data_IF_176591458842
#
_entry.id   IF_176591458842
#
_cell.length_a   1.000
_cell.length_b   1.000
_cell.length_c   1.000
_cell.angle_alpha   90.00
_cell.angle_beta   90.00
_cell.angle_gamma   90.00
#
_symmetry.space_group_name_H-M   'P 1'
#
loop_
_entity.id
_entity.type
_entity.pdbx_description
1 polymer ?
#
# COMPACT_ATOMS: atom_id res chain seq x y z
N UNK A 1 -29.66 -27.73 -8.24
CA UNK A 1 -28.37 -28.46 -8.16
C UNK A 1 -27.28 -28.54 -8.43
N UNK A 2 -26.97 -27.75 -7.76
CA UNK A 2 -25.16 -27.36 -7.71
C UNK A 2 -24.44 -28.69 -8.34
N UNK A 3 -23.99 -28.84 -9.47
CA UNK A 3 -23.62 -29.89 -10.19
C UNK A 3 -21.99 -29.30 -9.63
N UNK A 4 -21.90 -30.29 -7.83
CA UNK A 4 -20.34 -30.32 -7.94
C UNK A 4 -19.77 -31.51 -8.89
N UNK A 5 -18.95 -31.17 -9.84
CA UNK A 5 -17.60 -32.41 -10.42
C UNK A 5 -17.08 -32.75 -9.22
N UNK A 6 -16.87 -34.31 -8.57
CA UNK A 6 -16.08 -34.58 -7.50
C UNK A 6 -14.94 -35.35 -8.57
N UNK A 7 -13.60 -34.15 -8.36
CA UNK A 7 -12.83 -34.64 -9.42
C UNK A 7 -12.35 -36.24 -8.63
N UNK A 8 -12.56 -37.16 -9.78
CA UNK A 8 -11.84 -38.62 -9.47
C UNK A 8 -10.61 -38.31 -10.51
N UNK A 9 -9.44 -38.08 -9.96
CA UNK A 9 -8.35 -38.08 -11.03
C UNK A 9 -7.05 -37.23 -10.14
N UNK A 10 -6.50 -38.22 -9.08
CA UNK A 10 -4.96 -38.07 -8.82
C UNK A 10 -4.59 -36.64 -9.48
N UNK A 11 -4.01 -35.66 -8.75
CA UNK A 11 -3.10 -34.73 -9.50
C UNK A 11 -1.95 -34.87 -9.26
N UNK A 12 -0.92 -35.26 -10.48
CA UNK A 12 0.41 -35.19 -10.06
C UNK A 12 0.48 -34.28 -8.87
N UNK A 13 1.11 -34.51 -8.15
CA UNK A 13 1.52 -33.99 -7.06
C UNK A 13 2.88 -33.34 -7.96
N UNK A 14 2.88 -32.22 -8.69
CA UNK A 14 4.04 -31.43 -8.62
C UNK A 14 4.81 -31.47 -7.30
N UNK A 15 5.90 -32.04 -6.67
CA UNK A 15 6.52 -32.11 -5.42
C UNK A 15 7.46 -30.89 -6.26
N UNK A 16 6.71 -29.97 -5.20
CA UNK A 16 7.76 -28.75 -5.66
C UNK A 16 8.56 -29.56 -3.97
N UNK A 17 9.62 -30.24 -4.17
CA UNK A 17 10.85 -29.84 -3.41
C UNK A 17 11.00 -28.82 -2.32
N UNK A 18 11.11 -28.55 -1.17
CA UNK A 18 11.34 -28.19 -0.18
C UNK A 18 12.19 -27.14 -0.74
N UNK A 19 12.48 -26.10 -1.17
CA UNK A 19 13.24 -25.41 -2.02
C UNK A 19 13.88 -24.53 -0.84
N UNK A 20 14.99 -25.17 0.30
CA UNK A 20 15.95 -24.63 0.61
C UNK A 20 15.78 -22.89 0.88
N UNK A 21 15.29 -22.33 2.04
CA UNK A 21 15.27 -21.29 2.64
C UNK A 21 16.17 -20.22 2.29
N UNK A 22 16.61 -19.70 1.17
CA UNK A 22 18.02 -19.29 0.84
C UNK A 22 17.64 -17.75 1.11
N UNK A 23 17.86 -17.00 1.96
CA UNK A 23 18.60 -15.89 2.25
C UNK A 23 18.83 -15.13 0.66
N UNK A 24 17.64 -14.41 0.34
CA UNK A 24 18.34 -13.97 -0.99
C UNK A 24 18.74 -12.90 -1.13
N UNK A 25 20.05 -12.69 -1.64
CA UNK A 25 21.07 -11.10 -1.73
C UNK A 25 20.42 -10.99 -3.17
N UNK A 26 20.44 -9.38 -2.06
CA UNK A 26 19.68 -8.50 -2.97
C UNK A 26 20.27 -7.35 -3.35
N UNK A 27 21.67 -7.21 -2.62
CA UNK A 27 22.47 -6.05 -2.85
C UNK A 27 23.92 -6.38 -2.06
N UNK A 28 24.50 -6.32 -3.11
CA UNK A 28 25.91 -6.14 -2.58
C UNK A 28 26.88 -5.08 -2.95
N UNK A 29 27.72 -4.33 -1.77
CA UNK A 29 28.03 -2.99 -2.31
C UNK A 29 29.36 -2.72 -1.79
N UNK A 30 30.38 -2.40 -2.65
CA UNK A 30 31.55 -1.51 -2.07
C UNK A 30 31.91 -0.51 -1.30
N UNK A 31 31.98 -0.02 -0.21
CA UNK A 31 32.49 1.77 0.44
C UNK A 31 33.62 1.02 0.64
N UNK A 32 34.36 2.31 0.44
CA UNK A 32 35.80 2.93 0.93
C UNK A 32 35.58 4.40 1.92
N UNK A 33 36.15 4.35 2.93
CA UNK A 33 35.42 6.06 3.96
C UNK A 33 36.75 5.98 4.19
N UNK A 34 37.59 7.55 4.57
CA UNK A 34 38.51 7.41 5.44
C UNK A 34 38.39 7.47 6.98
N UNK A 35 39.57 7.26 7.71
CA UNK A 35 39.76 6.87 9.18
C UNK A 35 38.94 8.39 9.71
N UNK A 36 38.24 7.76 10.90
CA UNK A 36 38.08 8.85 11.42
C UNK A 36 36.37 9.60 11.06
N UNK A 37 35.98 9.14 9.82
CA UNK A 37 34.67 9.43 9.02
C UNK A 37 33.90 8.35 9.35
N UNK A 38 32.48 9.24 9.57
CA UNK A 38 31.44 8.26 9.90
C UNK A 38 30.44 7.41 8.65
N UNK A 39 30.71 6.31 8.87
CA UNK A 39 29.95 5.17 7.99
C UNK A 39 28.43 5.16 7.95
N UNK A 40 27.85 5.14 6.69
CA UNK A 40 25.95 4.55 6.85
C UNK A 40 26.01 3.95 5.87
N UNK A 41 25.84 2.17 5.91
CA UNK A 41 25.22 1.45 5.66
C UNK A 41 24.00 1.16 5.11
N UNK A 42 23.45 1.51 3.96
CA UNK A 42 21.90 1.74 3.78
C UNK A 42 21.32 0.29 3.53
N UNK A 43 20.32 0.21 4.71
CA UNK A 43 19.43 -0.83 4.67
C UNK A 43 18.00 -0.73 5.00
N UNK A 44 17.45 -0.06 3.91
CA UNK A 44 15.81 0.34 3.90
C UNK A 44 15.07 -0.89 2.94
N UNK A 45 13.96 -1.05 3.62
CA UNK A 45 12.91 -1.84 2.81
C UNK A 45 11.50 -1.75 3.13
N UNK A 46 11.01 -1.13 2.51
CA UNK A 46 9.62 -0.65 2.42
C UNK A 46 8.71 -1.76 2.79
N UNK A 47 8.69 -3.36 2.69
CA UNK A 47 8.43 -4.31 3.09
C UNK A 47 8.24 -4.96 4.14
N UNK A 48 9.30 -4.85 5.23
CA UNK A 48 9.77 -4.45 6.66
C UNK A 48 9.06 -3.39 7.53
N UNK A 49 8.21 -2.81 6.19
CA UNK A 49 7.42 -1.66 7.20
C UNK A 49 6.43 -2.29 8.00
N UNK A 50 6.41 -1.59 9.45
CA UNK A 50 5.10 -2.21 10.20
C UNK A 50 4.75 -1.05 11.32
N UNK A 51 3.60 -1.01 10.68
CA UNK A 51 2.53 0.06 11.63
C UNK A 51 1.75 -0.85 12.68
N UNK A 52 1.95 -0.39 13.76
CA UNK A 52 0.94 -0.80 14.65
C UNK A 52 -0.87 -1.29 14.32
N UNK A 53 -1.32 -0.60 13.48
CA UNK A 53 -2.56 -0.59 12.78
C UNK A 53 -2.82 -1.47 11.62
N UNK A 54 -3.49 -2.24 13.05
CA UNK A 54 -4.15 -4.06 12.83
C UNK A 54 -5.38 -4.03 11.35
N UNK A 55 -6.10 -2.53 11.49
CA UNK A 55 -7.30 -2.50 10.51
C UNK A 55 -6.64 -2.42 8.97
N UNK A 56 -5.59 -1.57 8.43
CA UNK A 56 -4.67 -1.44 7.45
C UNK A 56 -4.07 -2.56 7.01
N UNK A 57 -3.33 -3.17 7.30
CA UNK A 57 -2.01 -3.88 7.40
C UNK A 57 -2.54 -5.08 7.10
N UNK A 58 -3.93 -5.63 6.61
CA UNK A 58 -4.12 -6.83 6.41
C UNK A 58 -5.05 -7.28 5.45
N UNK A 59 -5.36 -5.94 4.96
CA UNK A 59 -6.29 -6.61 3.67
C UNK A 59 -5.65 -7.14 2.90
N UNK A 60 -6.58 -7.86 2.81
CA UNK A 60 -6.85 -8.97 1.50
C UNK A 60 -7.64 -8.92 0.65
N UNK A 61 -7.50 -8.77 -0.79
CA UNK A 61 -8.33 -8.67 -1.98
C UNK A 61 -8.54 -10.22 -2.65
N UNK A 62 -9.92 -10.57 -2.93
CA UNK A 62 -10.28 -11.54 -4.21
C UNK A 62 -10.86 -10.30 -4.69
N UNK A 63 -10.86 -10.27 -5.98
CA UNK A 63 -11.97 -9.90 -7.31
C UNK A 63 -11.40 -10.70 -7.91
N UNK A 64 -12.25 -10.89 -9.24
CA UNK A 64 -12.68 -11.59 -10.27
C UNK A 64 -13.35 -10.49 -11.33
N UNK A 65 -12.56 -10.77 -12.56
CA UNK A 65 -12.47 -9.81 -13.62
C UNK A 65 -12.84 -10.48 -14.97
N UNK A 66 -13.59 -10.39 -15.92
CA UNK A 66 -14.44 -10.87 -16.89
C UNK A 66 -13.40 -10.13 -17.92
N UNK A 67 -12.38 -10.35 -18.76
CA UNK A 67 -12.35 -9.88 -20.19
C UNK A 67 -13.13 -10.66 -21.02
N UNK A 68 -14.07 -9.59 -21.96
CA UNK A 68 -14.89 -9.96 -22.82
C UNK A 68 -14.43 -9.61 -24.49
N UNK A 69 -14.59 -10.82 -25.37
CA UNK A 69 -14.10 -10.29 -26.53
C UNK A 69 -14.83 -9.57 -27.53
N UNK A 70 -16.04 -8.90 -27.14
CA UNK A 70 -16.66 -8.12 -27.55
C UNK A 70 -17.80 -7.45 -26.67
N UNK A 71 -17.96 -5.48 -26.73
CA UNK A 71 -16.85 -4.99 -27.88
C UNK A 71 -15.73 -4.77 -27.01
N UNK A 72 -14.73 -5.09 -27.72
CA UNK A 72 -13.26 -5.19 -28.31
C UNK A 72 -12.79 -4.94 -26.76
N UNK A 73 -11.94 -6.10 -26.35
CA UNK A 73 -11.56 -6.19 -25.07
C UNK A 73 -12.09 -5.41 -23.70
N UNK A 74 -13.20 -5.29 -23.43
CA UNK A 74 -13.77 -4.84 -22.35
C UNK A 74 -13.82 -5.67 -20.88
N UNK A 75 -12.76 -5.26 -19.99
CA UNK A 75 -12.64 -5.82 -19.17
C UNK A 75 -13.39 -5.11 -18.04
N UNK A 76 -14.63 -5.95 -17.29
CA UNK A 76 -15.70 -6.04 -16.28
C UNK A 76 -15.27 -6.35 -14.51
N UNK A 77 -14.60 -5.62 -13.99
CA UNK A 77 -15.46 -6.70 -12.17
C UNK A 77 -15.92 -6.84 -11.96
N UNK A 78 -16.48 -8.46 -12.04
CA UNK A 78 -17.39 -8.46 -11.92
C UNK A 78 -17.97 -8.63 -10.28
N UNK A 79 -17.18 -9.25 -9.52
CA UNK A 79 -17.03 -9.06 -8.13
C UNK A 79 -15.51 -8.90 -7.21
N UNK A 80 -15.86 -8.56 -5.99
CA UNK A 80 -14.97 -8.55 -4.95
C UNK A 80 -15.29 -8.58 -3.49
N UNK A 81 -14.36 -9.52 -2.64
CA UNK A 81 -14.60 -9.77 -1.16
C UNK A 81 -13.42 -9.90 -0.58
N UNK A 82 -13.68 -8.83 0.71
CA UNK A 82 -11.97 -8.67 1.64
C UNK A 82 -12.84 -9.57 2.90
N UNK A 83 -11.48 -10.18 3.70
CA UNK A 83 -12.13 -10.71 5.09
C UNK A 83 -12.82 -10.25 6.02
N UNK A 84 -13.39 -10.45 6.26
CA UNK A 84 -14.49 -9.76 7.36
C UNK A 84 -15.86 -9.18 6.64
N UNK A 85 -16.03 -8.91 5.21
CA UNK A 85 -16.85 -7.87 4.23
C UNK A 85 -17.22 -8.92 3.74
N UNK A 86 -18.50 -8.36 3.58
CA UNK A 86 -19.43 -9.06 2.62
C UNK A 86 -18.75 -8.37 1.30
N UNK A 87 -19.03 -9.85 0.12
CA UNK A 87 -19.02 -9.46 -1.09
C UNK A 87 -19.85 -8.63 -2.14
N UNK A 88 -19.01 -7.86 -3.30
CA UNK A 88 -19.49 -6.51 -3.75
C UNK A 88 -20.04 -7.26 -4.84
N UNK A 89 -21.06 -7.25 -5.80
CA UNK A 89 -21.08 -7.83 -7.05
C UNK A 89 -21.15 -6.35 -7.80
N UNK A 90 -20.71 -5.93 -9.01
CA UNK A 90 -20.64 -4.42 -9.47
C UNK A 90 -21.77 -4.48 -10.49
N UNK A 91 -22.33 -5.53 -10.94
CA UNK A 91 -23.11 -5.57 -11.64
C UNK A 91 -24.47 -6.16 -11.62
N UNK A 92 -25.96 -5.14 -11.90
CA UNK A 92 -26.82 -5.64 -11.20
C UNK A 92 -27.65 -6.87 -11.66
N UNK A 93 -27.22 -7.52 -13.33
CA UNK A 93 -27.78 -8.80 -13.44
C UNK A 93 -26.91 -9.70 -12.95
N UNK A 94 -25.87 -9.55 -12.11
CA UNK A 94 -24.76 -10.45 -11.74
C UNK A 94 -25.46 -10.64 -10.02
N UNK A 95 -26.22 -9.83 -9.49
CA UNK A 95 -26.67 -9.62 -8.13
C UNK A 95 -27.36 -11.05 -7.86
N UNK A 96 -26.69 -11.50 -6.79
CA UNK A 96 -27.68 -12.90 -6.45
C UNK A 96 -27.47 -14.19 -7.22
N UNK A 97 -26.59 -14.51 -8.48
CA UNK A 97 -26.71 -15.28 -9.56
C UNK A 97 -24.69 -15.68 -9.02
N UNK A 98 -24.55 -14.72 -9.18
CA UNK A 98 -22.62 -14.81 -9.07
C UNK A 98 -21.98 -14.65 -7.40
N UNK A 99 -21.21 -15.70 -6.70
CA UNK A 99 -20.94 -15.51 -5.74
C UNK A 99 -19.86 -15.91 -5.61
N UNK A 100 -18.85 -15.85 -4.62
CA UNK A 100 -17.89 -16.41 -3.91
C UNK A 100 -18.47 -16.74 -2.42
N UNK A 101 -18.04 -18.10 -2.03
CA UNK A 101 -18.24 -18.70 -0.38
C UNK A 101 -17.99 -17.77 0.20
N UNK A 102 -18.75 -17.49 1.42
CA UNK A 102 -18.52 -16.52 2.63
C UNK A 102 -17.17 -17.41 3.07
N UNK A 103 -17.00 -18.97 3.30
CA UNK A 103 -15.96 -19.05 4.22
C UNK A 103 -14.50 -19.04 3.00
N UNK A 104 -14.30 -17.95 1.98
CA UNK A 104 -13.11 -18.34 1.21
C UNK A 104 -12.06 -18.27 1.82
N UNK A 105 -12.08 -17.18 2.79
CA UNK A 105 -10.70 -16.64 3.57
C UNK A 105 -10.41 -17.11 4.82
N UNK A 106 -11.69 -18.20 5.04
CA UNK A 106 -10.99 -19.47 6.29
C UNK A 106 -10.35 -20.79 5.18
N UNK A 107 -11.04 -21.13 4.34
CA UNK A 107 -10.88 -21.96 3.44
C UNK A 107 -9.62 -22.04 2.70
N UNK A 108 -9.31 -21.06 2.52
CA UNK A 108 -8.71 -20.46 1.16
C UNK A 108 -9.40 -20.86 -0.48
N UNK A 109 -10.80 -20.68 -0.54
CA UNK A 109 -11.59 -21.34 -1.45
C UNK A 109 -12.31 -20.35 -1.84
N UNK A 110 -11.38 -19.56 -2.99
CA UNK A 110 -12.01 -17.69 -3.77
C UNK A 110 -12.66 -18.40 -4.86
N UNK A 111 -13.35 -19.67 -5.14
CA UNK A 111 -13.77 -20.16 -6.30
C UNK A 111 -15.04 -19.16 -6.79
N UNK A 112 -15.27 -18.53 -8.01
CA UNK A 112 -16.35 -17.82 -8.45
C UNK A 112 -17.83 -19.25 -8.70
N UNK A 113 -18.65 -18.99 -8.54
CA UNK A 113 -20.23 -19.68 -8.42
C UNK A 113 -20.42 -18.88 -9.50
N UNK A 114 -21.18 -19.38 -10.70
CA UNK A 114 -21.78 -18.53 -11.83
C UNK A 114 -23.19 -19.38 -11.51
N UNK A 115 -24.57 -19.00 -11.08
CA UNK A 115 -25.85 -19.51 -11.37
C UNK A 115 -26.64 -19.20 -12.54
N UNK A 116 -27.63 -20.12 -13.41
CA UNK A 116 -28.18 -20.07 -14.35
C UNK A 116 -27.40 -18.72 -15.16
N UNK A 117 -26.38 -19.89 -15.93
CA UNK A 117 -25.20 -19.08 -17.25
C UNK A 117 -25.71 -18.94 -18.43
N UNK A 118 -25.79 -17.47 -18.95
CA UNK A 118 -26.27 -16.90 -20.17
C UNK A 118 -24.86 -17.38 -21.21
N UNK A 119 -24.79 -16.81 -22.52
CA UNK A 119 -24.64 -16.89 -23.38
C UNK A 119 -23.62 -15.58 -23.68
N UNK A 120 -24.01 -14.37 -22.89
CA UNK A 120 -22.94 -13.25 -22.43
C UNK A 120 -21.92 -13.95 -21.25
N UNK A 121 -22.32 -14.60 -20.88
CA UNK A 121 -20.84 -14.96 -19.59
C UNK A 121 -19.72 -15.61 -20.66
N UNK A 122 -19.72 -15.75 -21.85
CA UNK A 122 -19.03 -16.37 -22.70
C UNK A 122 -17.78 -15.00 -22.28
N UNK A 123 -16.19 -15.87 -21.94
CA UNK A 123 -14.74 -14.62 -21.66
C UNK A 123 -13.90 -14.91 -21.18
N UNK A 124 -13.41 -14.06 -20.57
CA UNK A 124 -11.93 -14.84 -19.77
C UNK A 124 -11.77 -14.30 -18.56
N UNK A 125 -12.27 -15.40 -17.79
CA UNK A 125 -12.56 -14.80 -16.13
C UNK A 125 -11.12 -14.74 -15.26
N UNK A 126 -10.43 -13.89 -14.46
CA UNK A 126 -9.36 -13.84 -13.95
C UNK A 126 -9.68 -13.86 -12.47
N UNK A 127 -9.27 -14.35 -11.92
CA UNK A 127 -9.05 -14.54 -10.24
C UNK A 127 -7.79 -14.08 -9.85
N UNK A 128 -8.22 -12.71 -9.44
CA UNK A 128 -6.62 -12.10 -8.37
C UNK A 128 -6.48 -11.98 -7.00
N UNK A 129 -5.98 -12.23 -6.61
CA UNK A 129 -5.66 -12.30 -4.84
C UNK A 129 -4.45 -11.50 -4.94
N UNK A 130 -5.05 -10.09 -4.26
CA UNK A 130 -3.95 -9.11 -3.83
C UNK A 130 -3.73 -9.25 -2.11
N UNK A 131 -2.39 -9.43 -1.73
CA UNK A 131 -1.92 -8.65 -0.26
C UNK A 131 -1.48 -7.98 -0.31
N UNK A 132 -2.18 -6.42 0.60
CA UNK A 132 -1.43 -5.14 0.39
C UNK A 132 -0.21 -5.12 1.32
N UNK A 133 -0.47 -5.55 2.24
CA UNK A 133 0.69 -5.61 3.28
C UNK A 133 2.13 -6.00 2.74
N UNK A 134 1.99 -7.22 2.54
CA UNK A 134 3.36 -8.49 1.51
C UNK A 134 3.53 -7.88 0.64
N UNK A 135 2.77 -7.01 -0.19
CA UNK A 135 2.39 -6.64 -2.09
C UNK A 135 2.75 -7.78 -2.40
N UNK A 136 1.86 -8.68 -2.40
CA UNK A 136 1.94 -10.13 -2.90
C UNK A 136 0.39 -10.43 -4.11
N UNK A 137 0.37 -10.23 -5.37
CA UNK A 137 -0.39 -10.83 -5.95
C UNK A 137 -0.30 -11.33 -7.06
N UNK A 138 -1.54 -12.83 -7.02
CA UNK A 138 -1.56 -13.68 -8.12
C UNK A 138 -2.43 -13.80 -8.66
N UNK A 139 -3.08 -14.46 -9.54
CA UNK A 139 -3.58 -14.38 -10.45
C UNK A 139 -3.79 -15.64 -11.40
N UNK A 140 -5.26 -16.28 -11.60
CA UNK A 140 -5.23 -17.08 -12.80
C UNK A 140 -6.56 -17.55 -13.40
N UNK A 141 -5.78 -17.67 -14.71
CA UNK A 141 -6.78 -17.60 -16.39
C UNK A 141 -7.74 -18.45 -16.60
N UNK A 142 -9.43 -18.10 -16.33
CA UNK A 142 -9.91 -19.51 -16.76
C UNK A 142 -11.43 -19.14 -17.91
N UNK A 143 -11.10 -19.69 -19.14
CA UNK A 143 -12.03 -19.37 -20.17
C UNK A 143 -13.14 -19.93 -19.90
N UNK A 144 -14.71 -19.33 -20.08
CA UNK A 144 -15.99 -19.83 -19.64
C UNK A 144 -16.12 -19.47 -21.21
N UNK A 145 -17.14 -20.85 -21.65
CA UNK A 145 -17.57 -21.24 -23.19
C UNK A 145 -18.69 -21.28 -22.59
N UNK A 146 -19.87 -21.32 -23.46
CA UNK A 146 -21.42 -21.45 -23.70
C UNK A 146 -21.77 -22.06 -24.55
N UNK A 147 -22.59 -23.38 -24.01
CA UNK A 147 -22.61 -24.49 -25.24
C UNK A 147 -24.58 -24.77 -24.98
N UNK A 148 -25.13 -25.43 -26.17
CA UNK A 148 -26.75 -25.47 -25.88
C UNK A 148 -26.49 -26.64 -25.58
N UNK A 149 -25.73 -27.79 -25.85
CA UNK A 149 -25.38 -29.18 -26.01
C UNK A 149 -25.05 -29.83 -24.58
N UNK A 150 -25.55 -30.42 -24.17
CA UNK A 150 -24.74 -30.84 -23.09
C UNK A 150 -23.61 -32.16 -23.29
N UNK A 151 -24.07 -32.51 -24.69
CA UNK A 151 -23.32 -33.48 -25.47
C UNK A 151 -21.51 -32.80 -25.63
N UNK A 152 -21.76 -31.54 -25.30
CA UNK A 152 -20.16 -30.71 -26.00
C UNK A 152 -20.01 -30.33 -24.48
N UNK A 153 -20.69 -30.29 -23.32
CA UNK A 153 -19.79 -30.18 -21.72
C UNK A 153 -18.44 -30.94 -21.49
N UNK A 154 -17.74 -29.80 -21.51
CA UNK A 154 -16.45 -30.14 -21.67
C UNK A 154 -15.32 -29.63 -20.34
N UNK A 155 -14.39 -29.64 -19.16
CA UNK A 155 -13.57 -29.00 -19.11
C UNK A 155 -11.62 -29.59 -19.56
N UNK A 156 -11.18 -28.87 -20.05
CA UNK A 156 -9.78 -29.20 -20.72
C UNK A 156 -9.02 -28.17 -20.69
N UNK A 157 -7.56 -28.53 -20.56
CA UNK A 157 -6.08 -27.16 -20.79
C UNK A 157 -5.64 -27.12 -22.04
N UNK A 158 -6.09 -25.76 -22.33
CA UNK A 158 -5.87 -25.69 -23.88
C UNK A 158 -4.03 -25.36 -23.75
N UNK A 159 -3.23 -24.96 -22.91
CA UNK A 159 -1.89 -24.96 -22.93
C UNK A 159 -1.28 -23.72 -22.12
N UNK A 160 -2.17 -22.57 -21.47
CA UNK A 160 -2.11 -21.63 -20.96
C UNK A 160 -3.31 -21.68 -20.06
N UNK A 161 -4.69 -21.65 -20.47
CA UNK A 161 -5.70 -21.22 -19.14
C UNK A 161 -6.63 -22.98 -19.08
N UNK A 162 -7.50 -23.13 -18.10
CA UNK A 162 -8.19 -24.15 -18.18
C UNK A 162 -9.86 -23.81 -18.93
N UNK A 163 -10.14 -24.25 -20.07
CA UNK A 163 -11.36 -24.12 -20.59
C UNK A 163 -12.43 -24.34 -20.18
N UNK A 164 -13.22 -23.85 -19.67
CA UNK A 164 -14.93 -24.87 -19.50
C UNK A 164 -15.92 -24.35 -20.05
N UNK A 165 -16.71 -25.89 -20.58
CA UNK A 165 -17.20 -25.94 -21.70
C UNK A 165 -18.64 -25.98 -20.96
N UNK A 166 -20.03 -25.14 -20.51
CA UNK A 166 -21.13 -25.02 -19.58
C UNK A 166 -22.04 -24.75 -20.49
N UNK A 167 -23.19 -25.82 -19.59
CA UNK A 167 -24.45 -26.00 -20.60
C UNK A 167 -24.81 -24.61 -19.90
N UNK A 168 -25.86 -23.79 -21.35
CA UNK A 168 -26.62 -22.42 -21.02
C UNK A 168 -27.96 -22.78 -20.23
N UNK A 169 -28.08 -22.65 -18.66
CA UNK A 169 -28.73 -22.09 -17.55
C UNK A 169 -28.48 -23.25 -17.11
N UNK A 170 -27.40 -23.49 -16.81
CA UNK A 170 -26.58 -24.77 -15.67
C UNK A 170 -26.11 -23.80 -14.65
N UNK A 171 -25.60 -24.17 -13.71
CA UNK A 171 -24.46 -23.77 -12.69
C UNK A 171 -22.95 -24.60 -12.77
N UNK A 172 -21.96 -23.29 -12.45
CA UNK A 172 -20.49 -23.74 -12.58
C UNK A 172 -19.86 -22.86 -11.77
N UNK A 173 -18.66 -23.87 -10.96
CA UNK A 173 -17.82 -23.15 -10.11
C UNK A 173 -16.17 -22.96 -10.70
N UNK A 174 -15.51 -21.76 -11.28
CA UNK A 174 -14.59 -21.54 -11.70
C UNK A 174 -13.46 -21.72 -10.39
N UNK A 175 -12.44 -22.61 -10.64
CA UNK A 175 -11.64 -23.49 -9.31
C UNK A 175 -11.07 -22.09 -9.17
N UNK A 176 -10.88 -21.07 -8.28
CA UNK A 176 -9.96 -20.60 -7.73
C UNK A 176 -8.99 -20.65 -6.20
N UNK A 177 -8.56 -21.58 -5.36
CA UNK A 177 -8.30 -22.48 -4.81
C UNK A 177 -6.72 -22.18 -4.43
N UNK A 178 -6.51 -21.48 -3.16
CA UNK A 178 -5.57 -21.15 -2.48
C UNK A 178 -5.02 -21.13 -0.60
N UNK A 179 -4.28 -22.82 -0.26
CA UNK A 179 -4.61 -22.92 0.87
C UNK A 179 -3.03 -22.18 1.95
N UNK A 180 -2.58 -21.58 1.04
CA UNK A 180 -1.46 -21.12 1.85
C UNK A 180 -1.89 -19.92 3.11
N UNK A 181 -1.12 -20.19 4.21
CA UNK A 181 -2.12 -19.63 5.29
C UNK A 181 -1.86 -17.86 4.99
N UNK A 182 -0.71 -17.12 4.18
CA UNK A 182 -0.68 -16.10 3.99
C UNK A 182 -2.18 -16.05 3.34
N UNK A 183 -3.07 -16.19 2.53
CA UNK A 183 -4.34 -16.19 2.08
C UNK A 183 -5.90 -16.57 3.11
N UNK A 184 -4.71 -17.06 4.26
CA UNK A 184 -6.14 -17.43 5.11
C UNK A 184 -6.27 -16.87 6.76
N UNK A 185 -7.17 -15.97 7.19
CA UNK A 185 -7.57 -15.93 8.33
C UNK A 185 -6.51 -16.76 9.46
N UNK A 186 -6.43 -15.48 10.62
CA UNK A 186 -5.88 -16.52 11.79
C UNK A 186 -5.12 -17.27 12.05
N UNK A 187 -4.18 -17.65 10.96
CA UNK A 187 -2.94 -18.69 10.80
C UNK A 187 -1.57 -18.87 11.25
N UNK A 188 -1.38 -17.25 11.29
CA UNK A 188 0.28 -16.53 11.18
C UNK A 188 0.56 -15.56 11.30
N UNK A 189 -0.66 -14.87 11.91
CA UNK A 189 -0.83 -13.54 11.79
C UNK A 189 0.57 -12.61 12.77
N UNK A 190 0.37 -13.07 13.70
CA UNK A 190 1.37 -13.08 15.38
C UNK A 190 2.99 -12.82 14.91
N UNK A 191 3.32 -13.78 13.74
CA UNK A 191 4.78 -13.93 13.40
C UNK A 191 5.77 -12.61 13.68
N UNK A 192 7.15 -12.50 14.60
CA UNK A 192 7.63 -11.52 14.30
C UNK A 192 8.71 -11.13 13.32
N UNK A 193 8.71 -10.39 13.01
CA UNK A 193 9.56 -9.86 11.95
C UNK A 193 10.64 -9.23 13.04
N UNK A 194 12.41 -9.75 12.40
CA UNK A 194 13.01 -9.26 12.56
C UNK A 194 14.12 -8.75 11.85
N UNK A 195 15.27 -7.69 12.19
CA UNK A 195 15.73 -7.20 11.37
C UNK A 195 17.26 -7.60 11.92
N UNK A 196 18.53 -7.84 11.52
CA UNK A 196 20.12 -8.26 12.14
C UNK A 196 21.08 -7.95 11.21
N UNK A 197 21.66 -7.48 11.83
CA UNK A 197 23.30 -7.34 11.22
C UNK A 197 24.15 -8.39 11.85
N UNK A 198 25.18 -8.58 11.12
CA UNK A 198 26.09 -9.52 11.01
C UNK A 198 27.99 -8.90 11.00
N UNK A 199 28.62 -9.22 11.57
CA UNK A 199 30.06 -8.89 10.97
C UNK A 199 30.67 -9.73 10.23
N UNK A 200 31.25 -10.36 9.53
CA UNK A 200 32.59 -11.11 8.58
C UNK A 200 33.77 -10.30 9.07
N UNK A 201 34.88 -10.46 9.70
CA UNK A 201 36.13 -9.94 9.78
C UNK A 201 37.17 -10.74 8.92
N UNK A 202 38.09 -9.67 7.94
CA UNK A 202 38.60 -10.42 7.04
C UNK A 202 39.18 -11.98 6.86
N UNK A 203 39.10 -12.41 6.54
CA UNK A 203 40.02 -14.22 6.39
C UNK A 203 38.35 -15.20 7.45
N UNK A 204 37.52 -14.35 8.00
CA UNK A 204 36.84 -14.90 8.75
C UNK A 204 35.47 -15.95 7.43
N UNK A 205 35.14 -16.79 7.88
CA UNK A 205 34.14 -17.72 7.28
C UNK A 205 32.45 -17.38 7.48
N UNK A 206 32.05 -17.09 6.07
CA UNK A 206 30.32 -16.95 6.73
C UNK A 206 29.99 -17.10 7.73
N UNK A 207 29.81 -18.71 7.90
CA UNK A 207 29.04 -19.59 9.11
C UNK A 207 29.40 -18.87 10.54
N UNK A 208 30.53 -18.02 10.55
CA UNK A 208 31.39 -17.99 11.63
C UNK A 208 31.37 -16.39 11.85
N UNK A 209 30.38 -15.16 10.86
CA UNK A 209 30.04 -14.05 10.99
C UNK A 209 29.65 -13.53 12.47
N UNK A 210 30.02 -12.33 13.55
CA UNK A 210 29.78 -12.25 14.93
C UNK A 210 28.39 -11.60 14.49
N UNK A 211 27.12 -11.73 15.29
CA UNK A 211 26.06 -10.79 15.59
C UNK A 211 26.43 -9.83 15.89
N UNK A 212 25.81 -8.69 15.60
CA UNK A 212 26.04 -7.80 15.91
C UNK A 212 24.98 -6.71 16.59
N UNK A 213 23.85 -6.92 15.71
CA UNK A 213 22.14 -6.76 16.83
C UNK A 213 21.18 -7.56 16.18
N UNK A 214 20.10 -7.80 17.34
CA UNK A 214 18.79 -7.62 16.66
C UNK A 214 17.74 -7.01 16.94
N UNK A 215 16.80 -6.63 16.05
CA UNK A 215 15.59 -5.39 16.00
C UNK A 215 14.76 -5.94 15.82
N UNK A 216 13.75 -6.07 16.58
CA UNK A 216 12.23 -6.99 17.00
C UNK A 216 11.43 -6.02 16.42
N UNK A 217 10.46 -6.11 15.63
CA UNK A 217 9.17 -5.21 15.57
C UNK A 217 8.13 -4.72 16.77
N UNK A 218 8.48 -5.93 17.88
CA UNK A 218 7.75 -5.55 19.40
C UNK A 218 8.29 -4.77 19.96
N UNK A 219 9.64 -4.27 19.26
CA UNK A 219 10.45 -3.14 20.36
C UNK A 219 11.60 -3.76 21.01
N UNK A 220 11.21 -5.03 20.91
CA UNK A 220 12.81 -5.73 21.88
C UNK A 220 14.42 -5.36 20.70
N UNK A 221 15.32 -5.23 21.55
CA UNK A 221 16.35 -5.09 20.72
C UNK A 221 17.82 -5.48 21.77
N UNK A 222 18.34 -6.28 21.09
CA UNK A 222 19.56 -7.38 21.74
C UNK A 222 21.10 -6.80 20.69
N UNK A 223 21.54 -5.75 21.31
CA UNK A 223 23.17 -5.36 21.19
C UNK A 223 23.82 -6.39 21.50
N UNK A 224 25.05 -6.82 21.20
CA UNK A 224 25.86 -7.85 21.18
C UNK A 224 27.67 -7.31 21.15
N UNK A 225 28.15 -7.77 21.94
CA UNK A 225 29.64 -6.68 21.96
C UNK A 225 29.39 -5.30 22.39
N UNK A 226 31.01 -4.88 22.47
CA UNK A 226 31.03 -3.39 22.97
C UNK A 226 30.64 -2.36 22.08
N UNK A 227 30.50 -2.45 20.67
CA UNK A 227 30.40 -1.25 19.84
C UNK A 227 29.38 -0.35 19.73
N UNK A 228 28.33 -1.25 20.33
CA UNK A 228 26.74 0.12 20.62
C UNK A 228 26.86 0.04 21.74
N UNK A 229 27.26 -0.13 22.76
CA UNK A 229 27.28 0.22 24.45
C UNK A 229 28.27 1.24 24.47
N UNK A 230 28.87 1.15 23.61
CA UNK A 230 29.95 2.47 23.36
C UNK A 230 29.68 3.61 22.42
N UNK A 231 28.67 3.92 21.93
CA UNK A 231 28.06 4.67 20.70
C UNK A 231 28.53 4.58 19.69
N UNK A 232 29.37 3.55 19.06
CA UNK A 232 30.40 3.61 17.95
C UNK A 232 29.50 3.55 16.88
N UNK A 233 28.49 2.26 17.07
CA UNK A 233 27.42 2.00 16.37
C UNK A 233 26.10 2.45 16.65
N UNK A 234 25.07 2.47 15.44
CA UNK A 234 23.97 2.81 16.18
C UNK A 234 22.83 2.40 14.47
N UNK A 235 21.68 2.14 14.72
CA UNK A 235 20.63 1.85 14.15
C UNK A 235 19.08 2.62 14.61
N UNK A 236 18.22 2.93 13.86
CA UNK A 236 17.60 4.12 14.19
C UNK A 236 16.33 3.14 15.10
N UNK A 237 15.80 4.15 16.23
CA UNK A 237 15.01 3.06 16.95
C UNK A 237 13.46 2.90 16.51
N UNK A 238 13.15 4.16 15.22
CA UNK A 238 11.81 3.72 14.61
C UNK A 238 12.15 3.12 13.35
N UNK A 239 13.25 1.91 13.14
CA UNK A 239 12.90 1.51 12.11
C UNK A 239 12.54 0.73 11.49
N UNK A 240 11.41 0.23 12.13
CA UNK A 240 10.56 -0.80 11.38
C UNK A 240 9.45 0.07 10.85
N UNK A 241 9.09 1.24 11.40
CA UNK A 241 7.78 2.59 11.13
C UNK A 241 8.49 3.05 9.90
N UNK A 242 9.78 3.21 9.72
CA UNK A 242 10.00 3.95 8.64
C UNK A 242 10.39 2.86 7.44
N UNK A 243 10.85 1.90 7.64
CA UNK A 243 11.61 0.75 6.74
C UNK A 243 13.05 1.32 7.05
N UNK A 244 13.25 1.69 7.99
CA UNK A 244 15.21 1.89 7.51
C UNK A 244 15.77 1.27 8.90
N UNK A 245 16.48 0.45 8.48
CA UNK A 245 17.41 -0.77 9.36
C UNK A 245 18.77 -0.32 8.66
N UNK A 246 19.47 1.57 8.49
CA UNK A 246 20.75 1.92 8.23
C UNK A 246 21.49 1.25 9.26
N UNK A 247 22.87 0.95 9.16
CA UNK A 247 23.92 0.93 10.38
C UNK A 247 24.32 2.08 10.06
N UNK A 248 24.59 2.72 11.07
CA UNK A 248 26.07 3.90 11.34
C UNK A 248 27.11 2.99 12.05
N UNK A 249 28.46 3.80 11.67
CA UNK A 249 29.45 3.49 12.27
C UNK A 249 30.45 4.99 12.25
N UNK A 250 30.44 5.22 13.45
CA UNK A 250 31.36 6.61 13.98
C UNK A 250 32.42 6.28 14.17
N UNK A 251 33.59 7.25 13.57
CA UNK A 251 35.19 7.00 13.74
C UNK A 251 35.86 5.40 13.50
N UNK A 252 35.87 5.59 12.64
CA UNK A 252 35.77 4.66 11.53
C UNK A 252 38.09 4.18 12.19
N UNK A 253 38.02 3.10 12.38
CA UNK A 253 39.11 2.30 12.10
C UNK A 253 39.88 1.47 11.21
N UNK A 254 41.38 1.33 10.78
CA UNK A 254 41.22 0.39 10.49
C UNK A 254 40.98 -1.25 10.85
N UNK A 255 40.40 -1.04 12.12
CA UNK A 255 39.88 -2.92 12.32
C UNK A 255 38.19 -2.36 12.01
N UNK A 256 38.20 -2.08 11.33
CA UNK A 256 36.54 -1.85 11.26
C UNK A 256 36.11 -2.63 10.04
N UNK A 257 37.31 -2.58 8.85
CA UNK A 257 37.64 -3.39 7.89
C UNK A 257 36.70 -4.84 7.92
N UNK A 258 35.87 -4.80 6.78
CA UNK A 258 35.35 -6.73 7.31
C UNK A 258 34.08 -6.05 5.80
N UNK A 259 33.22 -7.31 6.22
CA UNK A 259 32.23 -7.12 5.96
C UNK A 259 30.70 -7.20 6.82
N UNK A 260 29.80 -6.51 6.36
CA UNK A 260 28.76 -5.95 6.97
C UNK A 260 27.54 -6.70 6.60
N UNK A 261 26.64 -7.58 6.79
CA UNK A 261 25.46 -7.97 6.23
C UNK A 261 24.06 -7.36 6.74
N UNK A 262 23.19 -7.24 6.03
CA UNK A 262 21.84 -6.15 6.97
C UNK A 262 21.13 -7.56 6.65
N UNK A 263 20.19 -8.36 7.38
CA UNK A 263 19.16 -9.20 6.68
C UNK A 263 17.91 -8.67 7.73
N UNK A 264 17.27 -9.31 6.62
CA UNK A 264 15.83 -9.07 6.99
C UNK A 264 15.03 -10.04 6.60
N UNK A 265 14.21 -10.21 7.63
CA UNK A 265 13.44 -11.46 7.92
C UNK A 265 11.62 -11.19 7.99
N UNK A 266 10.73 -11.38 7.68
CA UNK A 266 9.38 -11.30 7.53
C UNK A 266 8.73 -12.63 7.30
N UNK A 267 8.42 -13.50 8.97
CA UNK A 267 8.06 -14.39 9.05
C UNK A 267 6.60 -14.08 8.40
N UNK A 268 5.98 -13.67 8.45
CA UNK A 268 4.59 -13.75 7.62
C UNK A 268 4.21 -13.71 6.66
N UNK A 269 5.23 -12.84 5.69
CA UNK A 269 4.98 -12.44 4.13
C UNK A 269 6.04 -13.24 3.58
N UNK A 270 6.71 -14.34 4.17
CA UNK A 270 7.60 -15.10 4.17
C UNK A 270 8.98 -14.41 2.85
N UNK A 271 9.10 -13.02 3.99
CA UNK A 271 10.31 -12.32 2.98
C UNK A 271 11.97 -12.40 3.74
N UNK A 272 13.00 -13.29 2.94
CA UNK A 272 14.33 -12.63 3.44
C UNK A 272 14.89 -11.95 2.57
N UNK A 273 15.71 -10.99 2.75
CA UNK A 273 16.50 -10.12 2.10
C UNK A 273 17.34 -10.02 2.88
N UNK A 274 18.77 -9.69 2.28
CA UNK A 274 20.17 -10.07 2.83
C UNK A 274 21.16 -8.92 1.82
N UNK A 275 21.51 -7.77 2.42
CA UNK A 275 22.44 -6.95 1.59
C UNK A 275 23.62 -6.97 2.12
N UNK A 276 24.93 -6.79 1.32
CA UNK A 276 26.39 -7.08 1.95
C UNK A 276 26.96 -5.96 1.48
N UNK A 277 27.64 -5.28 2.62
CA UNK A 277 28.48 -4.41 2.48
C UNK A 277 30.07 -4.40 2.65
N UNK A 278 30.57 -4.67 1.46
CA UNK A 278 31.67 -4.43 1.89
C UNK A 278 32.81 -2.88 2.43
N UNK A 279 33.44 -3.33 3.45
CA UNK A 279 33.77 -1.44 4.51
C UNK A 279 35.50 -1.80 4.20
N UNK A 280 35.70 -0.96 3.50
CA UNK A 280 37.41 -0.70 3.27
C UNK A 280 37.83 0.93 3.97
N UNK A 281 38.42 0.94 5.44
CA UNK A 281 39.09 2.43 5.84
C UNK A 281 40.43 2.37 5.01
N UNK A 282 39.68 3.76 4.44
CA UNK A 282 41.54 4.85 3.55
C UNK A 282 42.01 5.03 4.99
N UNK A 283 43.18 6.11 4.01
CA UNK A 283 43.65 6.74 5.29
C UNK A 283 42.91 8.23 5.72
N UNK A 284 43.28 8.85 7.02
CA UNK A 284 42.69 10.16 7.37
C UNK A 284 42.54 11.24 6.48
N UNK A 285 41.85 11.79 6.38
CA UNK A 285 41.74 13.41 5.43
C UNK A 285 42.64 14.21 6.20
N UNK A 286 43.52 14.64 5.74
CA UNK A 286 44.65 15.39 6.26
C UNK A 286 43.47 16.98 7.01
N UNK A 287 44.12 16.80 8.32
CA UNK A 287 44.11 18.27 9.11
C UNK A 287 44.04 19.26 8.30
N UNK A 288 42.82 20.50 7.87
CA UNK A 288 42.68 21.70 7.17
C UNK A 288 44.09 22.20 8.48
N UNK A 289 45.04 23.08 7.70
CA UNK A 289 46.08 23.53 9.00
C UNK A 289 45.69 24.34 9.77
N UNK A 290 45.50 24.24 10.77
CA UNK A 290 45.46 24.67 11.96
C UNK A 290 46.11 26.04 11.93
N UNK A 291 45.86 27.16 12.06
CA UNK A 291 46.51 28.63 12.13
C UNK A 291 47.68 28.50 13.24
N UNK A 292 48.52 28.46 13.68
CA UNK A 292 49.11 28.63 14.58
C UNK A 292 48.68 29.66 15.23
N UNK A 293 48.83 30.24 16.79
CA UNK A 293 48.38 31.26 17.22
C UNK A 293 49.55 32.44 16.88
N UNK A 294 49.30 33.10 15.99
CA UNK A 294 50.06 34.70 15.98
C UNK A 294 50.78 35.17 17.13
N UNK A 295 52.13 34.94 17.62
CA UNK A 295 52.34 35.54 18.88
C UNK A 295 52.54 36.56 18.21
N UNK A 296 51.71 38.27 19.13
CA UNK A 296 51.88 39.62 19.16
C UNK A 296 53.23 40.27 19.29
N UNK A 297 53.75 40.27 18.66
CA UNK A 297 54.74 41.26 18.83
C UNK A 297 54.74 43.23 18.21
N UNK A 298 54.04 43.34 19.61
CA UNK A 298 53.78 45.14 19.36
C UNK A 298 54.89 45.97 18.33
N UNK A 299 54.95 46.39 17.45
CA UNK A 299 55.86 47.87 17.22
C UNK A 299 54.58 48.77 15.95
N UNK A 300 54.93 50.17 16.79
CA UNK A 300 54.48 50.83 16.13
C UNK A 300 54.48 51.49 14.81
N UNK A 301 53.76 52.42 14.28
CA UNK A 301 53.81 52.58 12.49
C UNK A 301 54.08 53.86 12.25
N UNK A 302 55.02 53.95 10.66
CA UNK A 302 54.42 55.09 9.91
C UNK A 302 55.38 54.62 8.66
N UNK A 303 54.92 55.34 7.28
CA UNK A 303 54.27 55.09 7.00
C UNK A 303 54.46 54.94 4.98
N UNK A 304 53.37 54.50 4.07
CA UNK A 304 53.12 55.00 2.38
C UNK A 304 54.38 54.32 1.48
N UNK A 305 54.63 53.52 0.96
CA UNK A 305 54.15 53.79 -0.83
C UNK A 305 53.32 52.82 -1.32
N UNK A 306 52.56 53.60 -2.49
CA UNK A 306 51.77 52.84 -3.33
C UNK A 306 52.45 52.57 -3.98
N UNK A 307 52.24 51.12 -4.41
CA UNK A 307 52.42 50.07 -5.87
C UNK A 307 51.07 49.83 -6.66
N UNK A 308 50.56 49.80 -7.36
CA UNK A 308 49.44 49.48 -8.13
C UNK A 308 48.92 48.17 -7.95
N UNK A 309 48.19 47.74 -7.42
CA UNK A 309 47.09 46.51 -7.83
C UNK A 309 47.16 46.10 -9.09
N UNK A 310 47.98 45.12 -9.27
CA UNK A 310 46.91 44.15 -10.62
C UNK A 310 46.16 42.86 -10.54
N UNK A 311 45.01 42.98 -10.87
CA UNK A 311 43.85 42.10 -10.51
C UNK A 311 44.03 41.12 -10.61
N UNK A 312 44.08 40.48 -9.11
CA UNK A 312 43.98 39.19 -8.72
C UNK A 312 42.49 38.42 -9.30
N UNK A 313 42.36 38.34 -10.93
CA UNK A 313 41.05 37.64 -11.08
C UNK A 313 41.38 36.54 -10.12
N UNK A 314 39.95 36.53 -9.32
CA UNK A 314 39.30 35.51 -8.12
C UNK A 314 38.09 34.76 -9.00
N UNK A 315 38.59 33.68 -9.60
CA UNK A 315 37.33 33.32 -10.04
C UNK A 315 36.37 32.63 -9.42
N UNK A 316 35.24 33.68 -8.48
CA UNK A 316 34.24 33.13 -7.85
C UNK A 316 33.25 32.24 -8.84
N UNK A 317 33.79 31.27 -8.97
CA UNK A 317 32.92 30.23 -9.26
C UNK A 317 31.50 30.27 -8.08
N UNK A 318 30.06 31.40 -8.68
CA UNK A 318 29.17 31.63 -7.56
C UNK A 318 28.36 30.22 -7.82
N UNK A 319 27.90 29.78 -6.84
CA UNK A 319 26.89 28.48 -7.51
C UNK A 319 25.64 28.74 -7.98
N UNK A 320 25.28 28.24 -9.31
CA UNK A 320 24.38 27.94 -10.13
C UNK A 320 23.25 27.75 -9.38
N UNK A 321 22.66 28.67 -8.89
CA UNK A 321 20.71 28.53 -7.73
C UNK A 321 20.08 28.95 -8.52
N UNK A 322 20.53 29.90 -9.85
CA UNK A 322 19.30 30.82 -10.74
C UNK A 322 18.53 29.51 -11.39
N UNK A 323 18.50 28.16 -11.82
CA UNK A 323 18.05 27.69 -12.70
C UNK A 323 16.83 27.01 -12.01
N UNK A 324 16.91 26.64 -10.76
CA UNK A 324 16.22 25.85 -9.76
C UNK A 324 14.95 27.04 -9.01
N UNK A 325 15.42 27.85 -8.80
CA UNK A 325 14.35 29.18 -8.55
C UNK A 325 13.71 29.39 -9.67
N UNK A 326 13.93 29.71 -11.03
CA UNK A 326 12.87 29.74 -12.16
C UNK A 326 12.47 28.70 -12.53
N UNK A 327 12.81 27.15 -12.59
CA UNK A 327 11.83 26.30 -12.76
C UNK A 327 10.62 25.91 -11.81
N UNK A 328 11.31 26.07 -10.09
CA UNK A 328 9.97 26.04 -9.34
C UNK A 328 8.76 26.78 -9.69
N UNK A 329 9.50 28.26 -10.00
CA UNK A 329 8.41 29.41 -10.31
C UNK A 329 7.53 29.22 -11.23
N UNK A 330 8.19 28.67 -12.14
CA UNK A 330 7.42 28.31 -13.61
C UNK A 330 6.80 27.40 -13.08
N UNK A 331 6.90 26.33 -12.48
CA UNK A 331 6.05 25.36 -12.08
C UNK A 331 4.81 25.53 -11.02
N UNK A 332 5.43 26.38 -10.13
CA UNK A 332 3.57 27.37 -9.43
C UNK A 332 3.11 28.27 -10.14
N UNK A 333 3.01 28.84 -11.30
CA UNK A 333 2.83 29.54 -12.30
C UNK A 333 2.23 28.32 -12.96
N UNK A 334 2.76 27.18 -13.32
CA UNK A 334 2.51 26.04 -14.48
C UNK A 334 0.86 25.83 -13.79
N UNK A 335 1.01 25.40 -12.10
CA UNK A 335 -0.26 24.48 -11.31
C UNK A 335 -1.72 25.58 -11.41
N UNK A 336 -1.06 26.95 -11.09
CA UNK A 336 -2.38 28.33 -10.77
C UNK A 336 -2.93 28.25 -12.12
N UNK A 337 -2.55 28.52 -13.46
CA UNK A 337 -2.76 28.78 -14.39
C UNK A 337 -3.85 26.98 -14.85
N UNK A 338 -3.44 25.92 -14.35
CA UNK A 338 -4.08 24.74 -14.37
C UNK A 338 -5.35 25.03 -14.01
N UNK A 339 -5.43 25.19 -12.56
CA UNK A 339 -6.27 25.18 -11.70
C UNK A 339 -7.22 26.38 -12.06
N UNK A 340 -6.65 27.28 -12.59
CA UNK A 340 -7.77 28.24 -13.32
C UNK A 340 -8.57 27.95 -14.76
N UNK A 341 -8.24 27.28 -15.28
CA UNK A 341 -8.54 26.53 -16.49
C UNK A 341 -9.20 25.22 -16.19
N UNK A 342 -9.24 24.22 -14.66
CA UNK A 342 -10.11 23.84 -14.27
C UNK A 342 -11.50 24.43 -13.71
N UNK A 343 -11.41 25.49 -12.77
CA UNK A 343 -12.49 26.07 -12.44
C UNK A 343 -13.03 26.79 -13.44
N UNK A 344 -12.20 27.11 -14.45
CA UNK A 344 -13.36 27.63 -15.82
C UNK A 344 -13.86 26.95 -16.74
N UNK A 345 -13.28 24.93 -16.89
CA UNK A 345 -14.18 24.64 -17.41
C UNK A 345 -15.43 23.97 -16.37
N UNK A 346 -15.40 23.94 -14.90
CA UNK A 346 -16.72 23.65 -13.95
C UNK A 346 -17.12 24.92 -14.11
N UNK A 347 -16.84 26.05 -14.62
CA UNK A 347 -17.78 26.82 -14.55
C UNK A 347 -18.87 26.90 -16.21
N UNK A 348 -18.23 26.64 -17.08
CA UNK A 348 -18.54 26.26 -17.95
C UNK A 348 -19.55 24.81 -17.98
N UNK A 349 -18.78 24.11 -17.62
CA UNK A 349 -20.11 22.54 -17.69
C UNK A 349 -21.00 23.34 -17.14
N UNK A 350 -20.97 23.68 -15.27
CA UNK A 350 -22.43 23.63 -14.78
C UNK A 350 -22.99 25.10 -15.61
N UNK A 351 -22.72 25.91 -16.30
CA UNK A 351 -23.54 27.00 -17.10
C UNK A 351 -23.92 26.07 -18.22
N UNK A 352 -23.56 25.72 -19.05
CA UNK A 352 -23.66 24.30 -20.24
C UNK A 352 -24.72 23.24 -19.47
N UNK A 353 -24.69 22.83 -18.22
CA UNK A 353 -25.98 22.00 -17.37
C UNK A 353 -26.83 22.70 -17.10
N UNK A 354 -26.93 24.04 -16.66
CA UNK A 354 -28.08 24.94 -16.35
C UNK A 354 -28.62 25.03 -17.52
N UNK A 355 -28.04 26.00 -18.70
CA UNK A 355 -28.45 25.87 -20.18
C UNK A 355 -29.44 24.87 -20.93
N UNK A 356 -28.53 23.73 -20.64
CA UNK A 356 -29.48 22.51 -20.95
C UNK A 356 -30.96 22.20 -20.24
N UNK A 357 -30.36 22.37 -18.92
CA UNK A 357 -31.66 22.28 -17.88
C UNK A 357 -33.02 23.12 -18.05
N UNK A 358 -32.68 24.36 -18.39
CA UNK A 358 -33.57 25.32 -18.84
C UNK A 358 -34.05 24.91 -20.47
N UNK A 359 -33.48 24.33 -21.38
CA UNK A 359 -33.91 23.91 -22.46
C UNK A 359 -34.87 22.80 -22.57
N UNK A 360 -34.63 22.15 -21.15
CA UNK A 360 -35.53 20.58 -21.20
C UNK A 360 -36.77 21.18 -20.29
N UNK A 361 -36.83 22.13 -19.47
CA UNK A 361 -37.91 22.60 -18.57
C UNK A 361 -38.94 23.66 -19.79
N UNK A 362 -38.38 24.30 -20.80
CA UNK A 362 -39.13 24.91 -22.05
C UNK A 362 -39.57 24.00 -22.88
N UNK A 363 -39.02 22.79 -23.27
CA UNK A 363 -39.51 21.61 -24.24
C UNK A 363 -40.81 21.03 -23.30
N UNK A 364 -40.59 21.16 -22.34
CA UNK A 364 -41.68 20.19 -20.93
C UNK A 364 -43.01 21.20 -20.91
N UNK A 365 -42.86 22.73 -20.48
CA UNK A 365 -43.95 23.22 -20.69
C UNK A 365 -44.86 23.93 -21.87
N UNK A 366 -44.04 23.38 -22.81
CA UNK A 366 -44.71 23.50 -24.66
C UNK A 366 -45.39 21.80 -24.88
N UNK A 367 -45.20 21.34 -24.20
CA UNK A 367 -45.91 19.83 -24.59
C UNK A 367 -47.08 19.69 -22.99
N UNK A 368 -46.74 20.62 -22.13
CA UNK A 368 -47.89 20.11 -21.12
C UNK A 368 -49.57 20.85 -21.27
N UNK A 369 -49.42 21.83 -22.37
CA UNK A 369 -50.47 22.90 -22.71
C UNK A 369 -51.60 22.54 -23.58
N UNK A 370 -51.41 21.21 -23.95
CA UNK A 370 -52.46 20.94 -25.17
C UNK A 370 -53.45 19.58 -24.83
N UNK A 371 -53.31 19.27 -23.58
CA UNK A 371 -54.09 17.59 -23.55
C UNK A 371 -54.86 18.00 -21.84
N UNK A 372 -55.95 17.97 -22.31
CA UNK A 372 -57.66 17.58 -20.77
C UNK A 372 -57.59 18.61 -19.84
N UNK A 373 -57.83 19.46 -19.52
CA UNK A 373 -59.53 19.45 -19.45
C UNK A 373 -60.37 18.72 -18.92
N UNK A 374 -60.79 18.89 -17.48
CA UNK A 374 -61.76 18.29 -16.49
C UNK A 374 -61.79 18.33 -14.89
N UNK A 375 -61.96 19.25 -14.39
CA UNK A 375 -62.85 19.62 -13.32
C UNK A 375 -63.10 18.30 -12.41
N UNK A 376 -62.56 18.60 -11.12
CA UNK A 376 -63.41 19.02 -10.01
C UNK A 376 -62.98 18.64 -8.14
N UNK A 377 -63.14 19.77 -7.44
CA UNK A 377 -63.48 19.63 -6.20
C UNK A 377 -62.18 19.87 -5.06
N UNK A 378 -61.77 20.90 -4.30
CA UNK A 378 -61.91 21.01 -3.07
C UNK A 378 -62.66 20.52 -1.99
N UNK A 379 -61.17 21.15 -0.93
CA UNK A 379 -61.68 21.39 0.43
C UNK A 379 -60.30 22.05 0.78
N UNK A 380 -60.44 23.10 1.50
CA UNK A 380 -59.75 24.55 2.08
C UNK A 380 -60.55 24.49 3.39
N UNK A 381 -59.53 24.57 4.88
CA UNK A 381 -59.18 25.56 5.73
C UNK A 381 -58.32 26.07 6.38
N UNK A 382 -57.54 27.00 6.13
CA UNK A 382 -57.34 27.74 6.69
C UNK A 382 -56.82 28.07 8.15
N UNK A 383 -55.87 29.49 8.60
CA UNK A 383 -55.31 30.13 8.18
C UNK A 383 -54.33 31.06 9.43
N UNK A 384 -52.99 31.05 9.14
CA UNK A 384 -52.79 32.47 9.82
C UNK A 384 -51.09 32.50 9.36
N UNK A 385 -51.01 33.98 8.97
CA UNK A 385 -49.40 34.53 8.15
C UNK A 385 -49.18 35.47 9.45
N UNK A 386 -48.37 35.27 9.94
CA UNK A 386 -47.55 36.98 10.37
C UNK A 386 -45.92 37.32 10.18
N UNK A 387 -44.86 36.90 9.16
CA UNK A 387 -43.72 37.84 8.81
C UNK A 387 -42.78 37.99 10.00
N UNK A 388 -41.39 37.55 9.18
CA UNK A 388 -40.21 38.82 9.36
C UNK A 388 -39.09 38.35 10.25
N UNK A 389 -38.08 37.29 10.02
CA UNK A 389 -36.53 37.67 10.05
C UNK A 389 -35.65 38.50 10.74
N UNK A 390 -34.56 38.46 10.55
CA UNK A 390 -33.62 36.91 10.92
C UNK A 390 -32.33 37.06 11.71
N UNK A 391 -31.38 36.45 12.16
CA UNK A 391 -29.91 36.54 12.25
C UNK A 391 -29.89 34.78 12.42
N UNK A 392 -28.30 34.71 12.46
CA UNK A 392 -27.07 33.61 12.81
C UNK A 392 -27.37 32.58 13.19
N UNK A 393 -27.00 31.78 11.94
CA UNK A 393 -25.92 30.62 12.21
C UNK A 393 -25.30 30.58 13.30
N UNK A 394 -24.92 29.67 14.54
CA UNK A 394 -23.42 29.37 14.56
C UNK A 394 -23.83 27.40 15.44
N UNK A 395 -22.96 26.80 15.45
CA UNK A 395 -22.57 25.64 16.32
C UNK A 395 -22.98 24.36 15.77
N UNK A 396 -22.56 23.34 15.27
CA UNK A 396 -21.57 22.70 15.71
C UNK A 396 -22.03 21.08 16.50
N UNK A 397 -21.62 20.34 15.80
CA UNK A 397 -21.40 18.93 16.47
C UNK A 397 -22.19 18.06 17.26
N UNK A 398 -23.03 17.28 16.90
CA UNK A 398 -23.60 15.82 17.52
C UNK A 398 -22.44 14.59 17.50
N UNK A 399 -21.69 14.86 18.83
CA UNK A 399 -21.01 13.57 18.62
C UNK A 399 -20.81 13.36 20.08
N UNK A 400 -22.05 13.26 20.79
CA UNK A 400 -22.28 12.88 22.26
C UNK A 400 -23.57 12.30 22.95
N UNK A 401 -24.40 11.33 22.08
CA UNK A 401 -25.43 10.69 22.42
C UNK A 401 -25.39 9.50 22.34
N UNK A 402 -24.41 8.73 23.17
CA UNK A 402 -24.56 7.50 23.35
C UNK A 402 -23.65 7.31 24.76
N UNK A 403 -23.54 7.75 25.40
CA UNK A 403 -23.40 7.20 27.10
C UNK A 403 -24.06 7.24 28.40
N UNK A 404 -25.15 7.18 27.81
CA UNK A 404 -26.74 7.25 29.37
C UNK A 404 -27.96 6.43 29.28
N UNK A 405 -26.68 4.63 28.79
CA UNK A 405 -27.83 4.20 28.77
C UNK A 405 -27.46 2.17 28.78
N UNK A 406 -26.51 2.87 29.87
CA UNK A 406 -25.74 1.61 30.90
C UNK A 406 -25.62 2.34 32.29
N UNK A 407 -26.61 2.65 32.75
CA UNK A 407 -26.37 2.42 33.85
C UNK A 407 -28.31 2.44 34.84
N UNK A 408 -29.03 1.19 34.87
CA UNK A 408 -30.19 1.01 35.64
C UNK A 408 -30.38 -0.68 35.18
N UNK A 409 -29.64 -0.61 35.74
CA UNK A 409 -30.49 -2.74 36.26
C UNK A 409 -29.00 -3.55 37.34
N UNK A 410 -29.20 -2.73 38.55
CA UNK A 410 -28.33 -3.70 39.58
C UNK A 410 -29.15 -2.98 41.03
N UNK A 411 -30.02 -3.73 41.96
CA UNK A 411 -30.28 -3.41 43.19
C UNK A 411 -31.84 -4.05 42.97
N UNK A 412 -32.59 -4.73 43.97
CA UNK A 412 -31.78 -5.88 45.02
C UNK A 412 -32.92 -7.03 45.11
N UNK A 413 -32.82 -7.96 45.38
CA UNK A 413 -33.03 -8.78 46.00
C UNK A 413 -32.75 -9.93 46.96
N UNK A 414 -32.42 -9.26 48.25
CA UNK A 414 -32.09 -9.96 49.60
C UNK A 414 -33.24 -10.76 50.26
N UNK A 415 -33.12 -11.79 50.56
CA UNK A 415 -33.73 -12.45 51.49
C UNK A 415 -34.65 -13.68 51.66
N UNK A 416 -34.35 -14.93 51.52
CA UNK A 416 -35.36 -16.04 52.56
C UNK A 416 -34.61 -17.16 52.45
N UNK A 417 -33.39 -17.17 53.59
CA UNK A 417 -33.17 -17.99 54.43
C UNK A 417 -34.16 -19.72 54.49
N UNK A 418 -32.95 -20.58 54.63
CA UNK A 418 -33.37 -21.97 54.48
C UNK A 418 -32.08 -22.72 54.95
N UNK A 419 -31.67 -23.04 56.51
CA UNK A 419 -30.97 -23.62 57.32
C UNK A 419 -29.38 -24.04 57.08
#
# INVERSE_FOLDING_TARGET
AVRFFIPSGSWPSCGQSSSSRHNVVVEAKNITLPAGSKAVLPCHSPRMVWTRDRLKDRQRVVHWDLVRSSPEYSVERVLDMSPGARQRVYNGFNKGRISIPESAFNDGNFSLVINNVVATDKGVYTCNLHHHYCQIHQSIQIQLNVTKSARKEKRYWDGEKTVFVVLLGSSVALPCVNRRPLWREGLQEDQQQVAHWDFQAPGVRPDRADRLVDLYASGERRDYGPLFAQSKMSVAEDAFTLGDFSLSISDLRPVDKGLYSCHLHHHYCGLQERRIFRLTVGPPLPSAPTTAPRIFQNDVPEPRTEEVEGPRVVNVILPEHRGYFVQHLGYFLATFILLAFIVVAVIVLTRRRKKRGLEYELRRSDRGTVISGGEMTLDCTELKACNQEPLNSDYKNNLLKERDMAKDCNMDFDGKLWK
#
